data_IF_179972946987
#
_entry.id   IF_179972946987
#
_cell.length_a   1.000
_cell.length_b   1.000
_cell.length_c   1.000
_cell.angle_alpha   90.00
_cell.angle_beta   90.00
_cell.angle_gamma   90.00
#
_symmetry.space_group_name_H-M   'P 1'
#
loop_
_entity.id
_entity.type
_entity.pdbx_description
1 polymer ?
#
# COMPACT_ATOMS: atom_id res chain seq x y z
N UNK A 1 -39.67 68.79 1.93
CA UNK A 1 -38.79 67.42 1.60
C UNK A 1 -39.29 66.38 1.64
N UNK A 2 -39.01 66.05 0.48
CA UNK A 2 -39.35 64.67 0.39
C UNK A 2 -38.33 63.25 1.02
N UNK A 3 -39.11 62.27 1.52
CA UNK A 3 -37.79 60.99 2.00
C UNK A 3 -37.24 60.45 1.35
N UNK A 4 -36.19 60.04 1.76
CA UNK A 4 -34.91 59.07 1.21
C UNK A 4 -35.60 58.00 0.85
N UNK A 5 -35.65 57.42 -0.22
CA UNK A 5 -35.63 56.13 -0.71
C UNK A 5 -34.25 55.06 -0.20
N UNK A 6 -34.68 53.92 0.41
CA UNK A 6 -33.86 53.51 1.03
C UNK A 6 -32.81 52.48 0.04
N UNK A 7 -31.89 52.23 0.32
CA UNK A 7 -31.07 51.24 -0.77
C UNK A 7 -30.87 49.75 -0.61
N UNK A 8 -31.22 48.80 -1.44
CA UNK A 8 -31.59 47.19 -0.94
C UNK A 8 -30.19 46.63 -0.54
N UNK A 9 -30.48 45.98 0.31
CA UNK A 9 -28.90 45.31 1.20
C UNK A 9 -28.60 43.89 0.37
N UNK A 10 -27.98 43.82 -0.82
CA UNK A 10 -27.50 42.53 -1.05
C UNK A 10 -26.77 41.68 -0.22
N UNK A 11 -28.38 40.71 -0.60
CA UNK A 11 -27.95 39.44 0.80
C UNK A 11 -26.56 38.58 -0.29
N UNK A 12 -25.48 38.42 0.98
CA UNK A 12 -24.60 37.19 0.61
C UNK A 12 -24.64 36.33 0.13
N UNK A 13 -25.09 35.42 -0.89
CA UNK A 13 -25.50 34.12 -0.86
C UNK A 13 -24.08 33.91 -0.56
N UNK A 14 -23.57 32.99 0.58
CA UNK A 14 -22.73 31.98 0.84
C UNK A 14 -23.01 30.51 0.69
N UNK A 15 -21.75 30.48 -0.61
CA UNK A 15 -22.01 29.26 -1.56
C UNK A 15 -21.71 28.25 -0.36
N UNK A 16 -22.23 27.39 -0.24
CA UNK A 16 -21.89 26.46 0.91
C UNK A 16 -21.84 25.55 -0.07
N UNK A 17 -20.41 25.00 0.29
CA UNK A 17 -19.25 24.66 -0.45
C UNK A 17 -19.54 23.20 -0.04
N UNK A 18 -19.54 22.24 -1.20
CA UNK A 18 -20.21 20.78 -1.14
C UNK A 18 -19.51 19.82 0.05
N UNK A 19 -20.12 19.63 0.96
CA UNK A 19 -20.06 18.42 1.86
C UNK A 19 -20.07 17.41 1.35
N UNK A 20 -19.24 16.76 0.82
CA UNK A 20 -19.50 15.43 0.12
C UNK A 20 -18.44 14.52 1.54
N UNK A 21 -18.90 14.08 2.23
CA UNK A 21 -18.93 12.87 3.14
C UNK A 21 -18.78 11.70 2.49
N UNK A 22 -17.40 11.30 3.17
CA UNK A 22 -17.21 9.92 3.21
C UNK A 22 -18.25 9.14 1.93
N UNK A 23 -17.75 9.04 0.96
CA UNK A 23 -19.08 7.85 -0.04
C UNK A 23 -19.03 6.32 0.51
N UNK A 24 -18.12 5.49 1.80
CA UNK A 24 -17.85 4.26 1.77
C UNK A 24 -18.69 4.06 3.29
N UNK A 25 -19.78 3.06 2.66
CA UNK A 25 -20.50 2.86 4.12
C UNK A 25 -19.21 2.26 5.45
N UNK A 26 -20.10 2.27 6.67
CA UNK A 26 -18.99 2.25 7.58
C UNK A 26 -18.49 0.82 7.81
N UNK A 27 -19.02 -0.45 7.69
CA UNK A 27 -18.59 -1.53 7.06
C UNK A 27 -17.98 -2.02 6.56
N UNK A 28 -17.90 -0.98 5.22
CA UNK A 28 -16.87 -1.52 4.57
C UNK A 28 -15.30 -0.67 4.56
N UNK A 29 -15.06 0.35 4.97
CA UNK A 29 -14.29 1.23 5.98
C UNK A 29 -14.06 0.12 6.56
N UNK A 30 -14.21 -0.11 7.60
CA UNK A 30 -13.87 -1.40 8.79
C UNK A 30 -13.25 -2.47 8.09
N UNK A 31 -14.02 -3.27 7.40
CA UNK A 31 -13.55 -4.25 6.19
C UNK A 31 -11.77 -3.65 5.98
N UNK A 32 -12.10 -3.08 4.57
CA UNK A 32 -10.81 -2.72 4.85
C UNK A 32 -9.69 -2.63 5.39
N UNK A 33 -9.81 -1.57 6.91
CA UNK A 33 -8.81 -1.40 8.37
C UNK A 33 -8.33 -2.78 7.89
N UNK A 34 -9.30 -4.12 8.48
CA UNK A 34 -9.00 -5.14 8.54
C UNK A 34 -7.99 -6.20 7.66
N UNK A 35 -8.34 -5.34 6.10
CA UNK A 35 -7.73 -6.34 5.23
C UNK A 35 -6.34 -6.11 5.19
N UNK A 36 -5.91 -4.71 5.41
CA UNK A 36 -5.07 -4.16 4.86
C UNK A 36 -3.82 -4.47 5.85
N UNK A 37 -4.28 -4.66 7.75
CA UNK A 37 -3.43 -5.75 8.92
C UNK A 37 -3.39 -7.08 8.66
N UNK A 38 -4.55 -7.76 8.10
CA UNK A 38 -4.40 -9.03 7.80
C UNK A 38 -3.55 -9.25 7.07
N UNK A 39 -3.51 -8.41 5.78
CA UNK A 39 -2.42 -9.14 4.62
C UNK A 39 -0.93 -9.20 5.26
N UNK A 40 -0.81 -8.09 6.33
CA UNK A 40 0.76 -8.31 6.84
C UNK A 40 0.98 -9.38 7.53
N UNK A 41 0.00 -9.49 8.34
CA UNK A 41 -0.18 -10.83 9.24
C UNK A 41 0.57 -12.19 8.68
N UNK A 42 -0.47 -12.12 7.44
CA UNK A 42 -0.33 -13.42 6.41
C UNK A 42 0.35 -13.26 5.74
N UNK A 43 1.41 -12.73 5.13
CA UNK A 43 2.36 -12.49 4.13
C UNK A 43 3.51 -13.30 5.22
N UNK A 44 3.78 -12.36 6.62
CA UNK A 44 5.15 -12.55 7.52
C UNK A 44 5.03 -13.78 7.82
N UNK A 45 3.67 -14.40 8.45
CA UNK A 45 3.74 -15.59 9.12
C UNK A 45 3.59 -16.47 7.88
N UNK A 46 3.55 -16.60 6.55
CA UNK A 46 3.52 -17.14 5.63
C UNK A 46 5.20 -17.50 5.45
N UNK A 47 5.57 -17.05 5.42
CA UNK A 47 7.34 -16.03 4.76
C UNK A 47 8.42 -16.67 6.14
N UNK A 48 7.65 -16.49 7.49
CA UNK A 48 8.83 -17.35 8.67
C UNK A 48 8.17 -18.90 8.62
N UNK A 49 6.76 -18.90 8.40
CA UNK A 49 6.82 -20.64 7.89
C UNK A 49 7.22 -21.28 6.91
N UNK A 50 7.06 -20.38 5.69
CA UNK A 50 8.61 -21.41 4.81
C UNK A 50 9.95 -21.42 4.91
N UNK A 51 10.09 -20.02 5.62
CA UNK A 51 11.93 -19.91 6.42
C UNK A 51 11.66 -21.56 7.48
N UNK A 52 10.98 -21.45 8.31
CA UNK A 52 11.09 -22.74 8.84
C UNK A 52 11.49 -23.60 8.90
N UNK A 53 10.46 -23.94 7.35
CA UNK A 53 10.70 -25.78 6.88
C UNK A 53 11.52 -25.93 5.77
N UNK A 54 12.54 -24.80 5.62
CA UNK A 54 13.55 -24.98 4.90
C UNK A 54 14.89 -25.25 5.18
N UNK A 55 15.20 -26.01 5.89
CA UNK A 55 16.73 -26.22 6.51
C UNK A 55 17.90 -24.97 5.33
N UNK A 56 17.65 -25.47 3.61
CA UNK A 56 18.59 -24.73 2.93
C UNK A 56 18.35 -23.88 2.72
N UNK A 57 17.79 -22.82 3.21
CA UNK A 57 17.38 -21.45 3.30
C UNK A 57 18.18 -20.46 3.79
N UNK A 58 19.16 -19.71 3.07
CA UNK A 58 20.04 -18.96 3.62
C UNK A 58 19.82 -17.38 3.23
N UNK A 59 19.83 -16.38 4.29
CA UNK A 59 19.28 -15.24 3.69
C UNK A 59 20.36 -14.06 2.40
N UNK A 60 21.64 -14.59 2.46
CA UNK A 60 22.56 -14.38 2.01
C UNK A 60 22.50 -15.20 0.62
N UNK A 61 22.68 -16.36 0.34
CA UNK A 61 22.32 -17.01 -0.83
C UNK A 61 20.99 -17.35 -1.83
N UNK A 62 19.74 -16.75 -0.84
CA UNK A 62 18.62 -17.09 -1.58
C UNK A 62 18.21 -15.92 -1.74
N UNK A 63 17.19 -15.80 -2.00
CA UNK A 63 15.47 -15.11 -2.73
C UNK A 63 14.90 -15.31 -1.83
N UNK A 64 13.97 -14.65 -1.53
CA UNK A 64 12.73 -14.94 -0.80
C UNK A 64 11.77 -15.53 -1.55
N UNK A 65 11.24 -15.12 -2.59
CA UNK A 65 10.74 -16.37 -3.57
C UNK A 65 11.62 -17.52 -3.59
N UNK A 66 12.52 -17.85 -3.40
CA UNK A 66 12.89 -19.42 -3.73
C UNK A 66 12.25 -20.31 -3.00
N UNK A 67 11.42 -19.77 -1.64
CA UNK A 67 10.82 -20.55 -1.03
C UNK A 67 9.25 -21.09 -1.78
N UNK A 68 8.88 -20.38 -2.57
CA UNK A 68 8.20 -20.31 -3.65
C UNK A 68 8.11 -21.27 -4.43
N UNK A 69 9.52 -22.09 -4.82
CA UNK A 69 9.51 -23.21 -5.73
C UNK A 69 10.17 -24.51 -5.35
N UNK A 70 10.05 -25.00 -4.35
CA UNK A 70 10.83 -26.00 -3.55
C UNK A 70 9.70 -26.51 -2.17
N UNK A 71 9.53 -27.54 -2.44
CA UNK A 71 8.76 -28.57 -0.89
C UNK A 71 9.42 -28.41 0.10
N UNK A 72 9.02 -28.31 1.35
CA UNK A 72 7.61 -28.33 1.38
C UNK A 72 7.07 -27.19 1.74
N UNK A 73 7.80 -25.98 1.15
CA UNK A 73 7.45 -24.72 1.41
C UNK A 73 6.97 -24.06 0.86
N UNK A 74 6.67 -24.34 -0.93
CA UNK A 74 6.56 -23.95 -1.71
C UNK A 74 4.17 -23.52 -1.79
N UNK A 75 3.94 -24.37 -1.00
CA UNK A 75 2.38 -24.17 -1.20
C UNK A 75 2.29 -23.08 0.06
N UNK A 76 2.92 -22.92 1.41
CA UNK A 76 2.84 -22.19 2.53
C UNK A 76 3.37 -20.71 1.80
N UNK A 77 4.43 -20.78 0.86
CA UNK A 77 4.95 -19.74 0.72
C UNK A 77 3.26 -18.64 -0.33
N UNK A 78 3.65 -19.68 -1.25
CA UNK A 78 2.59 -19.04 -2.77
C UNK A 78 1.45 -18.65 -2.35
N UNK A 79 0.56 -19.74 -1.46
CA UNK A 79 -0.72 -19.59 -1.30
C UNK A 79 -1.00 -18.28 -0.14
N UNK A 80 0.88 -17.95 0.80
CA UNK A 80 0.36 -16.90 1.48
C UNK A 80 0.36 -15.55 1.12
N UNK A 81 1.22 -15.63 -0.21
CA UNK A 81 1.53 -14.38 -0.62
C UNK A 81 0.31 -13.91 -1.49
N UNK A 82 -0.58 -15.27 -2.21
CA UNK A 82 -1.86 -14.67 -2.94
C UNK A 82 -2.78 -13.99 -1.91
N UNK A 83 -2.87 -15.30 -1.00
CA UNK A 83 -4.09 -14.40 0.12
C UNK A 83 -3.69 -13.15 0.81
N UNK A 84 -2.38 -12.53 0.82
CA UNK A 84 -2.32 -11.34 1.38
C UNK A 84 -2.28 -10.17 0.56
N UNK A 85 -1.83 -10.75 -1.00
CA UNK A 85 -1.93 -9.73 -2.16
C UNK A 85 -3.61 -9.62 -2.50
N UNK A 86 -4.74 -10.41 -1.94
CA UNK A 86 -5.44 -10.24 -2.04
C UNK A 86 -6.61 -9.41 -0.78
N UNK A 87 -5.87 -9.66 0.22
CA UNK A 87 -6.40 -8.59 1.34
C UNK A 87 -5.79 -7.47 1.33
N UNK A 88 -4.82 -7.19 0.60
CA UNK A 88 -4.11 -5.49 0.12
C UNK A 88 -4.99 -5.13 -1.34
N UNK A 89 -5.45 -5.77 -1.91
CA UNK A 89 -6.09 -5.56 -3.02
C UNK A 89 -7.27 -4.49 -2.14
N UNK A 90 -8.12 -5.54 -1.70
CA UNK A 90 -8.94 -4.91 -0.71
C UNK A 90 -9.24 -3.45 -0.40
N UNK A 91 -7.74 -3.66 0.62
CA UNK A 91 -7.65 -2.66 1.23
C UNK A 91 -7.83 -1.38 0.15
N UNK A 92 -6.35 -1.31 -0.64
CA UNK A 92 -6.57 -0.56 -1.88
C UNK A 92 -7.45 -0.12 -2.86
N UNK A 93 -8.43 -0.84 -3.00
CA UNK A 93 -9.33 -0.72 -3.76
C UNK A 93 -10.08 0.66 -3.28
N UNK A 94 -10.24 0.59 -1.78
CA UNK A 94 -11.28 1.24 -0.92
C UNK A 94 -10.39 2.49 -1.30
N UNK A 95 -9.12 2.28 -0.61
CA UNK A 95 -8.23 3.49 -0.64
C UNK A 95 -8.51 4.68 -2.26
N UNK A 96 -8.23 3.81 -3.13
CA UNK A 96 -8.54 4.39 -4.42
C UNK A 96 -10.00 5.44 -4.21
N UNK A 97 -10.77 4.91 -3.86
CA UNK A 97 -12.05 5.77 -3.33
C UNK A 97 -12.27 7.18 -2.61
N UNK A 98 -10.70 6.73 -1.50
CA UNK A 98 -11.05 7.56 -0.37
C UNK A 98 -9.98 9.26 -0.73
N UNK A 99 -9.01 8.36 -1.98
CA UNK A 99 -8.32 9.45 -2.43
C UNK A 99 -8.41 10.45 -3.85
N UNK A 100 -8.10 11.26 -4.21
CA UNK A 100 -8.16 12.14 -5.38
C UNK A 100 -6.56 12.84 -5.77
N UNK A 101 -6.28 13.34 -7.29
CA UNK A 101 -5.48 13.50 -7.73
C UNK A 101 -4.35 12.32 -7.80
N UNK A 102 -3.12 13.23 -7.43
CA UNK A 102 -1.70 12.39 -7.15
C UNK A 102 -2.10 10.79 -5.57
N UNK A 103 -2.84 11.42 -5.16
CA UNK A 103 -3.28 10.25 -3.81
C UNK A 103 -3.90 8.85 -4.57
N UNK A 104 -4.70 9.31 -5.57
CA UNK A 104 -5.77 8.58 -6.10
C UNK A 104 -4.48 7.75 -7.07
N UNK A 105 -3.44 8.56 -7.75
CA UNK A 105 -2.55 7.89 -8.84
C UNK A 105 -1.83 6.45 -7.97
N UNK A 106 -1.48 7.17 -6.78
CA UNK A 106 -0.72 6.44 -5.67
C UNK A 106 -1.84 5.10 -5.19
N UNK A 107 -2.66 5.38 -5.05
CA UNK A 107 -3.06 4.00 -4.63
C UNK A 107 -4.04 3.17 -5.91
N UNK A 108 -3.84 3.84 -6.93
CA UNK A 108 -4.00 2.96 -8.12
C UNK A 108 -2.54 2.02 -8.41
N UNK A 109 -1.67 2.25 -8.36
CA UNK A 109 -0.19 1.62 -8.23
C UNK A 109 -0.05 1.09 -6.83
N UNK A 110 -0.28 1.22 -5.78
CA UNK A 110 -0.53 -0.04 -4.66
C UNK A 110 -1.60 -1.12 -5.12
N UNK A 111 -2.51 -1.01 -5.77
CA UNK A 111 -3.67 -2.03 -6.28
C UNK A 111 -2.87 -2.45 -7.17
N UNK A 112 -2.31 -2.14 -8.18
CA UNK A 112 -1.46 -3.16 -9.36
C UNK A 112 -0.10 -3.58 -8.63
N UNK A 113 0.26 -3.18 -7.47
CA UNK A 113 1.41 -3.44 -6.57
C UNK A 113 0.57 -4.88 -5.79
N UNK A 114 -0.29 -4.65 -5.53
CA UNK A 114 -1.16 -5.86 -4.74
C UNK A 114 -1.25 -6.98 -5.33
N UNK A 115 -1.89 -6.42 -6.68
CA UNK A 115 -2.33 -7.81 -8.13
C UNK A 115 -1.15 -8.61 -8.45
N UNK A 116 -0.19 -7.65 -8.09
CA UNK A 116 1.14 -8.15 -8.77
C UNK A 116 2.00 -9.22 -7.47
N UNK A 117 1.53 -8.57 -6.89
CA UNK A 117 2.21 -9.57 -5.49
C UNK A 117 0.89 -11.43 -5.83
N UNK A 118 0.04 -11.19 -6.16
CA UNK A 118 -0.62 -12.34 -6.00
C UNK A 118 -0.17 -13.07 -7.14
N UNK A 119 0.17 -12.65 -8.24
CA UNK A 119 0.70 -12.72 -9.52
C UNK A 119 2.67 -13.46 -8.93
N UNK A 120 2.99 -13.03 -8.27
CA UNK A 120 4.13 -13.42 -7.77
C UNK A 120 3.94 -15.13 -7.09
N UNK A 121 3.29 -15.38 -6.04
CA UNK A 121 2.72 -16.38 -5.79
C UNK A 121 2.22 -17.15 -6.47
N UNK A 122 1.70 -16.75 -7.47
CA UNK A 122 0.81 -17.86 -8.41
C UNK A 122 1.63 -17.89 -9.65
N UNK A 123 3.30 -17.58 -9.75
CA UNK A 123 3.73 -17.92 -10.89
C UNK A 123 5.21 -18.01 -9.92
N UNK A 124 5.66 -19.05 -9.36
CA UNK A 124 6.59 -19.39 -8.62
C UNK A 124 7.30 -19.40 -9.28
N UNK A 125 8.63 -19.42 -9.06
CA UNK A 125 9.96 -18.72 -9.85
C UNK A 125 10.37 -20.18 -10.48
N UNK A 126 10.40 -21.15 -10.51
CA UNK A 126 10.34 -22.05 -11.75
C UNK A 126 9.94 -21.79 -12.83
N UNK A 127 8.62 -20.97 -13.24
CA UNK A 127 7.96 -20.77 -13.96
C UNK A 127 9.27 -19.19 -14.84
N UNK A 128 9.98 -19.23 -14.36
CA UNK A 128 11.05 -18.51 -14.98
C UNK A 128 10.75 -16.75 -15.40
N UNK A 129 11.06 -16.51 -16.46
CA UNK A 129 10.72 -14.75 -16.82
C UNK A 129 9.23 -14.30 -16.15
N UNK A 130 7.94 -14.73 -16.09
CA UNK A 130 6.67 -14.76 -15.76
C UNK A 130 6.86 -14.41 -14.41
N UNK A 131 7.76 -14.93 -13.41
CA UNK A 131 8.08 -14.68 -12.23
C UNK A 131 8.44 -13.68 -11.89
N UNK A 132 9.86 -13.29 -12.57
CA UNK A 132 10.73 -11.88 -12.86
C UNK A 132 9.60 -10.89 -12.91
N UNK A 133 8.85 -10.61 -14.17
CA UNK A 133 7.96 -9.95 -14.41
C UNK A 133 7.09 -8.93 -13.38
N UNK A 134 6.41 -10.72 -12.37
CA UNK A 134 5.52 -9.92 -11.63
C UNK A 134 6.26 -9.61 -10.36
N UNK A 135 7.41 -10.04 -9.56
CA UNK A 135 8.07 -9.94 -8.70
C UNK A 135 8.83 -8.48 -9.16
N UNK A 136 9.30 -7.53 -10.44
CA UNK A 136 9.64 -6.62 -10.47
C UNK A 136 8.51 -5.39 -10.62
N UNK A 137 7.35 -5.92 -11.34
CA UNK A 137 6.14 -5.14 -11.16
C UNK A 137 5.65 -4.80 -9.82
N UNK A 138 5.71 -5.67 -8.84
CA UNK A 138 5.28 -5.76 -7.49
C UNK A 138 6.42 -4.39 -6.63
N UNK A 139 7.79 -4.80 -6.70
CA UNK A 139 8.19 -4.05 -6.12
C UNK A 139 8.67 -2.44 -7.13
N UNK A 140 9.16 -2.72 -8.22
CA UNK A 140 8.63 -0.95 -8.53
C UNK A 140 7.63 -0.27 -8.47
N UNK A 141 5.99 -1.34 -8.27
CA UNK A 141 4.63 -0.60 -8.52
C UNK A 141 4.40 0.04 -6.88
N UNK A 142 4.80 -0.88 -6.20
CA UNK A 142 4.75 -0.87 -4.55
C UNK A 142 5.71 0.71 -3.73
N UNK A 143 6.87 0.35 -4.15
CA UNK A 143 7.68 1.98 -4.27
C UNK A 143 7.44 2.91 -5.12
N UNK A 144 6.90 3.26 -5.91
CA UNK A 144 5.96 3.91 -6.65
C UNK A 144 4.91 4.48 -6.15
N UNK A 145 4.13 3.87 -5.56
CA UNK A 145 3.26 3.80 -5.24
C UNK A 145 3.48 4.66 -3.71
N UNK A 146 4.08 4.17 -2.47
CA UNK A 146 4.06 4.99 -1.73
C UNK A 146 4.80 5.85 -1.97
N UNK A 147 5.83 6.43 -2.80
CA UNK A 147 6.51 7.79 -3.00
C UNK A 147 5.45 8.97 -3.51
N UNK A 148 4.72 8.46 -4.67
CA UNK A 148 3.27 9.02 -4.99
C UNK A 148 2.48 9.75 -3.78
N UNK A 149 1.67 8.21 -2.85
CA UNK A 149 1.21 8.57 -1.89
C UNK A 149 1.54 9.69 -0.68
N UNK A 150 2.81 9.59 -0.70
CA UNK A 150 3.58 10.13 0.48
C UNK A 150 4.04 12.03 0.17
N UNK A 151 3.75 11.84 -1.22
CA UNK A 151 4.43 13.28 -1.62
C UNK A 151 2.49 14.14 -1.62
N UNK A 152 1.46 13.43 -1.96
CA UNK A 152 -0.12 13.42 -1.87
C UNK A 152 -0.22 14.16 -0.70
N UNK A 153 0.17 13.04 0.20
CA UNK A 153 -0.33 13.71 2.08
C UNK A 153 0.92 14.47 2.13
N UNK A 154 2.12 15.14 1.92
CA UNK A 154 2.58 16.16 2.20
C UNK A 154 2.35 17.36 1.64
N UNK A 155 1.80 17.42 0.84
CA UNK A 155 1.04 18.74 -0.28
C UNK A 155 -0.61 19.01 0.81
N UNK A 156 -1.17 17.83 1.30
CA UNK A 156 -2.08 18.08 2.81
C UNK A 156 -1.62 18.70 3.29
N UNK A 157 -0.45 19.11 3.74
CA UNK A 157 -0.21 19.59 4.80
C UNK A 157 0.34 18.85 5.98
N UNK A 158 0.50 17.38 5.75
CA UNK A 158 0.63 16.45 6.79
C UNK A 158 2.39 15.93 6.53
N UNK A 159 3.23 16.70 6.53
CA UNK A 159 4.56 16.82 6.48
C UNK A 159 5.28 15.60 6.36
N UNK A 160 5.29 15.41 7.91
CA UNK A 160 5.99 14.39 8.73
C UNK A 160 5.41 12.42 8.35
N UNK A 161 4.57 12.73 7.55
CA UNK A 161 3.57 11.76 7.64
C UNK A 161 4.19 11.25 6.08
N UNK A 162 4.05 12.60 5.15
CA UNK A 162 3.69 12.21 3.80
C UNK A 162 5.46 11.89 3.81
N UNK A 163 6.36 12.74 3.87
CA UNK A 163 7.78 12.34 3.87
C UNK A 163 8.05 10.70 4.72
N UNK A 164 7.79 10.62 5.72
CA UNK A 164 8.20 9.25 6.29
C UNK A 164 7.47 8.15 5.02
N UNK A 165 6.21 8.32 4.02
CA UNK A 165 5.72 7.33 3.51
C UNK A 165 6.78 7.24 2.52
N UNK A 166 7.15 8.78 1.90
CA UNK A 166 7.97 8.31 0.43
C UNK A 166 9.13 8.06 1.20
N UNK A 167 9.68 8.03 1.75
CA UNK A 167 11.32 7.84 2.42
C UNK A 167 11.13 6.31 2.41
N UNK A 168 9.93 5.72 3.16
CA UNK A 168 9.58 4.34 3.08
C UNK A 168 9.69 3.81 1.61
N UNK A 169 9.23 4.31 0.10
CA UNK A 169 9.22 4.32 -0.82
C UNK A 169 9.92 4.09 -1.60
N UNK A 170 11.25 5.29 -1.28
CA UNK A 170 12.68 5.37 -1.70
C UNK A 170 13.51 4.11 -1.26
N UNK A 171 13.97 3.93 0.23
CA UNK A 171 14.42 2.89 0.98
C UNK A 171 13.82 1.10 0.10
N UNK A 172 12.74 1.14 -0.32
CA UNK A 172 12.51 0.02 -0.83
C UNK A 172 12.96 -0.25 -1.89
N UNK A 173 12.82 1.07 -2.83
CA UNK A 173 13.60 0.83 -4.48
C UNK A 173 14.92 0.65 -4.38
N UNK A 174 15.58 1.30 -3.22
CA UNK A 174 16.52 1.60 -2.95
C UNK A 174 16.97 0.17 -2.41
N UNK A 175 16.93 -0.19 -1.57
CA UNK A 175 17.17 -1.81 -1.60
C UNK A 175 17.26 -3.07 -2.72
N UNK A 176 16.59 -2.99 -3.20
CA UNK A 176 16.29 -3.55 -4.03
C UNK A 176 17.52 -3.54 -5.47
N UNK A 177 17.31 -2.62 -5.38
CA UNK A 177 18.68 -1.65 -6.64
C UNK A 177 20.10 -1.45 -6.04
N UNK A 178 20.06 -1.47 -4.52
CA UNK A 178 21.72 -1.41 -4.16
C UNK A 178 22.42 -2.95 -4.28
N UNK A 179 23.93 -2.49 -5.04
CA UNK A 179 25.09 -3.81 -4.95
C UNK A 179 25.13 -4.28 -4.21
N UNK A 180 25.02 -5.67 -3.70
CA UNK A 180 25.32 -6.32 -3.07
C UNK A 180 26.29 -7.52 -3.04
N UNK A 181 27.52 -7.59 -1.77
CA UNK A 181 28.62 -8.43 -2.27
C UNK A 181 27.88 -9.93 -1.84
N UNK A 182 26.84 -10.04 -2.20
CA UNK A 182 26.34 -11.64 -1.70
C UNK A 182 25.58 -11.77 -2.94
N UNK A 183 25.21 -13.16 -3.08
CA UNK A 183 24.27 -13.39 -4.66
C UNK A 183 23.08 -13.35 -4.40
N UNK A 184 22.35 -13.37 -3.10
CA UNK A 184 20.96 -13.75 -2.45
C UNK A 184 20.30 -12.35 -2.53
N UNK A 185 18.61 -12.67 -2.69
CA UNK A 185 18.06 -11.28 -2.42
C UNK A 185 17.38 -11.52 -1.68
N UNK A 186 17.25 -11.99 -0.72
CA UNK A 186 16.14 -12.13 0.45
C UNK A 186 16.39 -10.77 1.31
N UNK A 187 17.33 -10.82 1.49
CA UNK A 187 17.94 -9.01 2.33
C UNK A 187 16.74 -7.82 2.01
N UNK A 188 17.40 -7.77 0.28
CA UNK A 188 16.35 -6.81 -0.69
C UNK A 188 15.34 -6.44 -0.13
N UNK A 189 14.94 -7.82 -0.52
CA UNK A 189 13.38 -8.64 -0.60
C UNK A 189 12.20 -7.99 0.52
N UNK A 190 13.19 -8.50 1.95
CA UNK A 190 12.09 -8.30 3.45
C UNK A 190 12.19 -6.73 3.42
N UNK A 191 13.92 -6.08 3.36
CA UNK A 191 13.81 -4.48 3.27
C UNK A 191 12.61 -3.69 3.17
N UNK A 192 12.23 -4.03 1.56
CA UNK A 192 11.42 -3.67 0.76
C UNK A 192 9.97 -4.50 0.80
N UNK A 193 9.57 -4.81 1.29
CA UNK A 193 8.43 -5.59 1.98
C UNK A 193 7.99 -4.85 3.30
N UNK A 194 8.99 -4.86 4.57
CA UNK A 194 8.88 -4.34 5.61
C UNK A 194 8.58 -2.87 5.24
N UNK A 195 8.97 -2.22 4.42
CA UNK A 195 8.69 -0.69 4.07
C UNK A 195 6.84 -0.56 3.51
N UNK A 196 6.59 -1.72 2.33
CA UNK A 196 5.39 -1.43 2.06
C UNK A 196 4.31 -1.69 3.18
N UNK A 197 4.50 -2.80 3.96
CA UNK A 197 4.15 -3.26 5.20
C UNK A 197 3.93 -2.39 6.13
N UNK A 198 4.87 -1.45 6.85
CA UNK A 198 4.86 -0.19 7.66
C UNK A 198 3.66 0.64 6.95
N UNK A 199 4.21 1.20 5.80
CA UNK A 199 2.92 2.47 4.97
C UNK A 199 1.47 1.64 5.40
N UNK A 200 1.17 0.66 4.49
CA UNK A 200 -0.11 -0.62 4.36
C UNK A 200 -0.81 -0.30 5.90
N UNK A 201 0.32 -0.85 7.15
CA UNK A 201 -0.41 -0.46 8.76
C UNK A 201 -0.47 0.84 9.12
N UNK A 202 0.15 1.69 8.53
CA UNK A 202 -0.59 3.29 9.09
C UNK A 202 -1.08 4.01 8.18
N UNK A 203 -1.53 3.44 6.84
CA UNK A 203 -2.93 3.76 6.22
C UNK A 203 -3.85 3.03 6.64
N UNK A 204 -3.56 1.94 7.10
CA UNK A 204 -4.89 1.32 7.54
C UNK A 204 -5.21 1.80 9.06
N UNK A 205 -4.51 2.21 9.94
CA UNK A 205 -5.15 2.72 11.18
C UNK A 205 -5.30 4.46 11.08
N UNK A 206 -4.66 5.04 10.24
CA UNK A 206 -4.53 6.63 9.84
C UNK A 206 -4.41 6.94 9.21
N UNK A 207 -5.27 6.33 8.15
CA UNK A 207 -5.24 7.28 6.46
C UNK A 207 -5.59 8.67 6.59
N UNK A 208 -4.52 9.19 5.91
CA UNK A 208 -4.46 11.34 5.75
C UNK A 208 -6.04 11.47 5.11
N UNK A 209 -6.45 10.53 4.43
CA UNK A 209 -7.84 10.92 3.73
C UNK A 209 -9.45 10.68 4.55
N UNK A 210 -8.97 10.12 6.01
CA UNK A 210 -10.13 9.77 6.28
C UNK A 210 -10.95 10.67 7.88
N UNK A 211 -10.06 12.10 7.52
CA UNK A 211 -10.22 13.27 8.25
C UNK A 211 -11.38 14.51 7.95
N UNK A 212 -12.87 14.17 7.87
CA UNK A 212 -13.63 15.00 8.17
C UNK A 212 -14.99 14.61 8.15
N UNK A 213 -15.11 13.80 9.08
CA UNK A 213 -16.65 12.92 9.05
C UNK A 213 -17.09 12.82 10.45
N UNK A 214 -16.19 12.63 11.17
CA UNK A 214 -16.59 12.17 12.52
C UNK A 214 -16.02 12.61 13.53
N UNK A 215 -15.77 13.74 13.51
CA UNK A 215 -16.05 14.43 14.66
C UNK A 215 -17.16 15.96 14.68
N UNK A 216 -18.31 15.75 15.32
CA UNK A 216 -19.00 16.53 15.88
C UNK A 216 -18.91 16.23 17.17
N UNK A 217 -19.21 17.74 17.86
CA UNK A 217 -19.19 17.13 19.81
C UNK A 217 -20.35 16.29 20.21
#
# INVERSE_FOLDING_TARGET
>A
MPPRRGRPTRGRHTLRHGRWFDTSPAGVRKAAKVSGLASVVVAYASIALAISVSPWFTWTGNWLSDLGAHMPSAPIFNLGLIASGVLATVFSVNLVSETRGAGRVGALLLTAGAVSLCLVGALPEPVGRAHLYASVAFFTLSSLALIVLGAAVTVMGKHVQGVMTSLAGVTSAVSMLYPRPWPGGAIPEIIASSMFSAVLVYLSLASPWRARGDSNP
#
